data_IF_620151914523
#
_entry.id   IF_620151914523
#
_cell.length_a   1.000
_cell.length_b   1.000
_cell.length_c   1.000
_cell.angle_alpha   90.00
_cell.angle_beta   90.00
_cell.angle_gamma   90.00
#
_symmetry.space_group_name_H-M   'P 1'
#
loop_
_entity.id
_entity.type
_entity.pdbx_description
1 polymer ?
#
# COMPACT_ATOMS: atom_id res chain seq x y z
N UNK A 1 -47.90 -62.30 -14.62
CA UNK A 1 -45.99 -62.35 -14.80
C UNK A 1 -45.85 -60.53 -15.33
N UNK A 2 -45.05 -59.97 -14.42
CA UNK A 2 -44.45 -58.77 -15.07
C UNK A 2 -43.52 -58.27 -13.93
N UNK A 3 -42.22 -58.22 -13.52
CA UNK A 3 -41.34 -57.69 -13.10
C UNK A 3 -40.70 -56.62 -13.78
N UNK A 4 -41.66 -55.22 -12.53
CA UNK A 4 -40.36 -54.31 -13.16
C UNK A 4 -39.49 -54.38 -12.29
N UNK A 5 -38.19 -53.49 -13.22
CA UNK A 5 -37.14 -53.57 -12.74
C UNK A 5 -36.75 -52.16 -12.25
N UNK A 6 -36.19 -51.50 -10.69
CA UNK A 6 -35.56 -50.34 -10.31
C UNK A 6 -34.50 -50.20 -10.82
N UNK A 7 -34.68 -49.34 -11.15
CA UNK A 7 -33.00 -48.82 -11.75
C UNK A 7 -32.00 -47.56 -11.01
N UNK A 8 -31.85 -47.66 -10.05
CA UNK A 8 -30.78 -46.98 -9.40
C UNK A 8 -30.02 -45.65 -10.01
N UNK A 9 -30.30 -44.56 -10.07
CA UNK A 9 -29.75 -43.35 -10.24
C UNK A 9 -28.23 -42.86 -9.67
N UNK A 10 -27.31 -43.68 -9.97
CA UNK A 10 -26.26 -42.95 -9.19
C UNK A 10 -25.77 -41.49 -9.36
N UNK A 11 -25.78 -40.62 -8.36
CA UNK A 11 -25.55 -39.32 -8.36
C UNK A 11 -24.05 -39.54 -8.27
N UNK A 12 -23.16 -39.05 -9.20
CA UNK A 12 -21.54 -38.92 -9.38
C UNK A 12 -21.71 -37.20 -9.06
N UNK A 13 -21.16 -37.51 -7.54
CA UNK A 13 -20.86 -36.07 -6.60
C UNK A 13 -19.24 -35.86 -7.30
N UNK A 14 -19.36 -34.76 -7.66
CA UNK A 14 -18.26 -34.19 -8.36
C UNK A 14 -17.05 -33.15 -7.29
N UNK A 15 -16.16 -33.57 -7.34
CA UNK A 15 -15.55 -33.33 -6.24
C UNK A 15 -14.79 -32.03 -6.95
N UNK A 16 -15.03 -31.26 -6.13
CA UNK A 16 -14.56 -29.29 -6.37
C UNK A 16 -13.42 -29.52 -5.68
N UNK A 17 -11.75 -29.50 -6.12
CA UNK A 17 -10.73 -29.10 -4.98
C UNK A 17 -10.89 -28.10 -3.98
N UNK A 18 -11.47 -28.43 -3.12
CA UNK A 18 -10.99 -27.17 -2.15
C UNK A 18 -9.70 -26.76 -1.76
N UNK A 19 -9.29 -25.64 -2.12
CA UNK A 19 -7.77 -25.14 -1.69
C UNK A 19 -7.58 -25.40 -0.09
N UNK A 20 -7.35 -26.92 0.20
CA UNK A 20 -6.84 -27.20 1.73
C UNK A 20 -5.59 -25.95 1.80
N UNK A 21 -5.71 -24.99 2.23
CA UNK A 21 -4.48 -24.48 3.10
C UNK A 21 -3.59 -25.11 3.92
N UNK A 22 -2.21 -24.58 4.20
CA UNK A 22 -1.64 -25.99 5.30
C UNK A 22 -1.35 -25.57 6.59
N UNK A 23 -2.07 -26.42 7.28
CA UNK A 23 -2.47 -26.15 8.99
C UNK A 23 -0.81 -25.14 9.15
N UNK A 24 -0.85 -23.81 9.56
CA UNK A 24 0.32 -24.00 10.59
C UNK A 24 1.07 -24.76 11.20
N UNK A 25 2.24 -24.86 11.38
CA UNK A 25 3.18 -25.51 12.12
C UNK A 25 3.40 -24.83 13.66
N UNK A 26 2.57 -25.44 14.54
CA UNK A 26 2.38 -25.41 15.62
C UNK A 26 3.98 -25.32 16.23
N UNK A 27 4.68 -24.61 17.15
CA UNK A 27 6.09 -24.43 17.74
C UNK A 27 6.96 -24.17 17.05
N UNK A 28 7.01 -22.72 16.32
CA UNK A 28 7.95 -22.18 16.53
C UNK A 28 7.75 -20.87 17.69
N UNK A 29 7.99 -21.99 18.79
CA UNK A 29 7.50 -20.73 20.11
C UNK A 29 8.59 -20.00 20.48
N UNK A 30 9.55 -20.48 20.00
CA UNK A 30 10.56 -19.24 20.24
C UNK A 30 10.90 -18.18 19.51
N UNK A 31 9.76 -17.49 20.03
CA UNK A 31 9.59 -16.28 19.92
C UNK A 31 10.64 -15.58 20.47
N UNK A 32 11.62 -14.83 19.67
CA UNK A 32 12.77 -14.34 20.40
C UNK A 32 12.23 -13.11 20.44
N UNK A 33 12.17 -12.58 21.77
CA UNK A 33 11.96 -11.11 22.63
C UNK A 33 12.54 -9.84 20.92
N UNK A 34 11.32 -9.60 20.82
CA UNK A 34 11.73 -8.93 19.08
C UNK A 34 11.95 -7.04 20.34
N UNK A 35 13.63 -7.06 20.30
CA UNK A 35 13.77 -5.83 20.97
C UNK A 35 13.39 -4.62 20.64
N UNK A 36 12.17 -3.67 21.20
CA UNK A 36 11.84 -2.27 20.93
C UNK A 36 12.50 -1.79 19.82
N UNK A 37 12.52 -1.80 18.28
CA UNK A 37 13.30 -0.97 17.17
C UNK A 37 12.82 0.67 17.75
N UNK A 38 11.77 0.58 18.64
CA UNK A 38 11.17 2.16 18.79
C UNK A 38 11.34 2.72 19.91
N UNK A 39 12.77 2.84 20.14
CA UNK A 39 13.50 3.50 21.73
C UNK A 39 13.17 5.16 20.59
N UNK A 40 13.00 6.42 21.41
CA UNK A 40 12.21 7.69 20.92
C UNK A 40 12.80 8.10 22.24
N UNK A 41 14.05 8.98 21.91
CA UNK A 41 14.98 10.00 22.98
C UNK A 41 13.50 11.04 23.57
N UNK A 42 13.01 10.91 24.82
CA UNK A 42 12.11 12.27 25.28
C UNK A 42 12.97 13.59 25.57
N UNK A 43 14.01 13.17 25.65
CA UNK A 43 14.94 14.93 26.64
C UNK A 43 15.04 16.21 25.16
N UNK A 44 14.12 16.92 25.79
CA UNK A 44 13.84 18.03 25.11
C UNK A 44 15.70 18.79 24.42
N UNK A 45 16.41 18.64 25.25
CA UNK A 45 17.73 19.58 25.37
C UNK A 45 18.62 18.44 24.44
N UNK A 46 18.63 17.10 24.23
CA UNK A 46 18.94 16.42 23.48
C UNK A 46 18.78 16.22 22.00
N UNK A 47 17.35 16.48 21.93
CA UNK A 47 16.68 16.65 20.82
C UNK A 47 16.80 17.81 19.78
N UNK A 48 17.32 18.72 20.41
CA UNK A 48 17.17 20.09 20.06
C UNK A 48 18.67 20.52 19.53
N UNK A 49 19.58 19.43 20.20
CA UNK A 49 20.93 19.69 19.70
C UNK A 49 21.70 18.70 19.10
N UNK A 50 21.32 17.26 18.83
CA UNK A 50 21.36 16.18 18.14
C UNK A 50 20.78 15.43 17.21
N UNK A 51 21.04 14.83 16.42
CA UNK A 51 19.76 14.50 15.46
C UNK A 51 19.97 12.31 16.08
N UNK A 52 18.80 12.43 16.80
CA UNK A 52 18.76 11.01 17.31
C UNK A 52 18.60 9.56 15.88
N UNK A 53 19.37 9.50 14.89
CA UNK A 53 18.80 8.78 13.96
C UNK A 53 19.73 7.36 14.21
N UNK A 54 20.92 7.31 14.98
CA UNK A 54 22.02 6.49 15.31
C UNK A 54 21.40 5.23 15.20
N UNK A 55 20.94 4.08 14.30
CA UNK A 55 20.36 2.83 14.10
C UNK A 55 22.12 1.71 14.66
N UNK A 56 22.90 2.63 14.52
CA UNK A 56 24.05 1.38 14.98
C UNK A 56 24.47 0.75 16.87
N UNK A 57 24.22 -0.05 16.92
CA UNK A 57 24.68 -0.40 18.07
C UNK A 57 26.62 0.06 18.64
N UNK A 58 27.12 0.18 17.63
CA UNK A 58 28.76 0.48 18.17
C UNK A 58 28.63 2.21 17.76
N UNK A 59 28.50 3.45 18.64
CA UNK A 59 28.77 4.52 17.74
C UNK A 59 28.21 5.22 19.37
N UNK A 60 28.86 6.61 19.50
CA UNK A 60 28.63 7.96 20.43
C UNK A 60 27.05 8.11 20.52
N UNK A 61 26.15 7.54 21.28
CA UNK A 61 24.75 7.99 21.46
C UNK A 61 25.30 9.55 22.40
N UNK A 62 24.38 10.69 21.45
CA UNK A 62 23.72 10.58 20.98
C UNK A 62 23.83 11.47 19.27
N UNK A 63 23.74 10.38 18.00
CA UNK A 63 24.12 10.64 16.91
C UNK A 63 24.93 11.95 16.32
N UNK A 64 24.55 12.27 15.39
CA UNK A 64 25.62 13.66 14.90
C UNK A 64 24.82 15.04 15.30
N UNK A 65 26.23 15.69 15.63
CA UNK A 65 25.40 17.05 16.00
C UNK A 65 24.67 17.81 15.32
N UNK A 66 23.62 19.01 15.80
CA UNK A 66 23.05 19.28 14.96
C UNK A 66 24.01 21.14 14.49
N UNK A 67 24.46 21.42 13.48
CA UNK A 67 25.47 22.09 12.84
C UNK A 67 24.88 23.65 12.49
N UNK A 68 25.52 25.11 12.58
CA UNK A 68 25.01 26.08 12.14
C UNK A 68 24.35 25.92 10.35
N UNK A 69 23.60 27.24 10.24
CA UNK A 69 22.61 27.29 8.94
C UNK A 69 23.95 27.14 8.10
N UNK A 70 24.86 28.06 8.48
CA UNK A 70 25.98 27.83 7.45
C UNK A 70 26.93 27.02 7.01
N UNK A 71 26.87 25.68 7.26
CA UNK A 71 27.50 24.45 6.97
C UNK A 71 26.24 23.95 6.12
N UNK A 72 25.03 23.73 6.41
CA UNK A 72 24.22 23.30 5.59
C UNK A 72 23.80 23.96 3.74
N UNK A 73 23.94 23.70 3.11
CA UNK A 73 23.75 23.39 1.65
C UNK A 73 22.36 24.37 1.63
N UNK A 74 22.26 25.61 1.18
CA UNK A 74 21.09 26.52 0.63
C UNK A 74 19.82 26.05 0.10
N UNK A 75 20.05 24.76 -0.49
CA UNK A 75 18.65 24.81 -1.48
C UNK A 75 17.91 23.77 -0.10
N UNK A 76 18.32 23.50 1.03
CA UNK A 76 17.93 22.65 1.99
C UNK A 76 16.66 23.62 2.84
N UNK A 77 17.02 25.31 2.60
CA UNK A 77 16.14 25.81 3.08
C UNK A 77 15.26 26.62 2.39
N UNK A 78 15.22 26.53 0.79
CA UNK A 78 14.27 26.47 0.31
C UNK A 78 13.96 25.41 -0.47
N UNK A 79 13.30 24.17 0.33
CA UNK A 79 12.72 23.20 0.07
C UNK A 79 10.86 23.50 -0.17
N UNK A 80 9.84 23.71 -0.83
CA UNK A 80 8.46 23.89 -0.44
C UNK A 80 8.45 22.97 0.91
N UNK A 81 7.92 23.30 1.99
CA UNK A 81 6.93 22.39 2.88
C UNK A 81 5.76 22.35 2.97
N UNK A 82 5.14 22.69 2.04
CA UNK A 82 4.06 22.89 1.86
C UNK A 82 2.79 21.85 1.66
N UNK A 83 1.61 21.26 1.76
CA UNK A 83 1.61 20.27 0.98
C UNK A 83 1.39 20.39 -0.32
N UNK A 84 1.69 19.16 -1.21
CA UNK A 84 1.48 19.10 -2.58
C UNK A 84 0.01 19.55 -2.90
N UNK A 85 0.53 20.75 -4.05
CA UNK A 85 -0.69 21.05 -4.89
C UNK A 85 -1.47 20.26 -6.00
N UNK A 86 -2.46 20.93 -6.25
CA UNK A 86 -3.22 20.03 -6.97
C UNK A 86 -3.03 20.51 -8.59
N UNK A 87 -3.44 18.99 -9.33
CA UNK A 87 -3.21 19.42 -10.63
C UNK A 87 -3.54 20.16 -11.47
N UNK A 88 -4.58 20.79 -11.11
CA UNK A 88 -5.23 22.16 -11.41
C UNK A 88 -4.28 23.50 -11.42
N UNK A 89 -3.61 23.53 -10.59
CA UNK A 89 -2.81 24.95 -9.96
C UNK A 89 -1.50 24.81 -10.25
N UNK A 90 -1.16 23.56 -10.66
CA UNK A 90 0.54 23.12 -11.16
C UNK A 90 0.53 23.59 -12.93
N UNK A 91 1.40 24.31 -13.28
CA UNK A 91 1.88 24.81 -14.48
C UNK A 91 2.65 24.45 -15.66
N UNK A 92 2.19 23.34 -16.67
CA UNK A 92 3.31 22.92 -17.25
C UNK A 92 4.56 23.75 -17.53
N UNK A 93 4.78 24.73 -17.68
CA UNK A 93 5.52 25.80 -17.87
C UNK A 93 6.55 25.95 -17.00
N UNK A 94 6.03 25.71 -15.67
CA UNK A 94 6.49 26.36 -14.61
C UNK A 94 7.30 25.24 -13.65
N UNK A 95 6.11 24.76 -13.17
CA UNK A 95 6.45 23.01 -12.49
C UNK A 95 7.35 22.19 -13.06
N UNK A 96 7.16 22.16 -14.85
CA UNK A 96 7.51 21.21 -15.42
C UNK A 96 6.99 19.48 -15.13
N UNK A 97 8.06 19.05 -14.59
CA UNK A 97 7.89 17.27 -14.35
C UNK A 97 7.05 17.00 -13.29
N UNK A 98 6.77 18.21 -12.06
CA UNK A 98 5.43 18.21 -10.92
C UNK A 98 4.24 18.05 -12.08
N UNK A 99 4.11 18.94 -12.91
CA UNK A 99 2.63 18.52 -13.71
C UNK A 99 2.48 17.36 -14.11
N UNK A 100 3.14 17.18 -14.92
CA UNK A 100 3.35 15.23 -15.55
C UNK A 100 3.51 14.66 -14.85
N UNK A 101 3.96 14.24 -13.58
CA UNK A 101 3.85 13.54 -12.27
C UNK A 101 2.67 13.17 -12.21
N UNK A 102 2.40 14.75 -11.46
CA UNK A 102 0.28 14.51 -11.10
C UNK A 102 -0.73 14.14 -12.41
N UNK A 103 -0.31 14.43 -13.35
CA UNK A 103 -0.98 14.29 -14.56
C UNK A 103 -1.36 12.20 -14.63
N UNK A 104 0.12 12.05 -15.08
CA UNK A 104 -0.16 10.53 -14.56
C UNK A 104 -0.66 9.65 -13.46
N UNK A 105 -0.60 10.30 -12.03
CA UNK A 105 -1.27 10.12 -11.05
C UNK A 105 -2.74 9.83 -11.16
N UNK A 106 -3.35 10.84 -12.07
CA UNK A 106 -4.65 11.12 -12.19
C UNK A 106 -5.50 10.22 -13.04
N UNK A 107 -4.26 10.11 -13.89
CA UNK A 107 -4.75 8.99 -15.51
C UNK A 107 -4.85 7.31 -14.27
N UNK A 108 -3.74 6.88 -13.74
CA UNK A 108 -3.66 6.01 -12.69
C UNK A 108 -4.85 5.74 -11.85
N UNK A 109 -5.77 6.91 -11.61
CA UNK A 109 -6.59 6.68 -10.48
C UNK A 109 -7.83 6.56 -11.07
N UNK A 110 -8.00 7.54 -12.50
CA UNK A 110 -9.08 7.09 -13.44
C UNK A 110 -9.19 5.79 -13.81
N UNK A 111 -8.07 5.21 -14.08
CA UNK A 111 -8.25 3.71 -14.89
C UNK A 111 -8.36 3.06 -13.42
N UNK A 112 -8.20 2.70 -12.67
CA UNK A 112 -7.93 2.35 -11.36
C UNK A 112 -9.56 1.95 -11.25
N UNK A 113 -10.55 3.02 -10.96
CA UNK A 113 -11.64 3.54 -11.02
C UNK A 113 -12.53 2.53 -11.69
N UNK A 114 -12.14 3.03 -13.53
CA UNK A 114 -12.62 2.28 -14.47
C UNK A 114 -12.94 0.90 -14.23
N UNK A 115 -11.26 0.06 -13.84
CA UNK A 115 -11.43 -1.18 -13.65
C UNK A 115 -12.88 -1.95 -12.68
N UNK A 116 -12.35 -0.33 -11.63
CA UNK A 116 -13.69 -1.09 -10.22
C UNK A 116 -15.33 -1.16 -11.05
N UNK A 117 -15.19 -0.40 -11.51
CA UNK A 117 -16.53 0.09 -12.35
C UNK A 117 -17.03 -0.87 -13.56
N UNK A 118 -16.18 -1.36 -14.48
CA UNK A 118 -15.95 -2.94 -15.43
C UNK A 118 -16.45 -3.86 -14.48
N UNK A 119 -16.09 -4.27 -13.25
CA UNK A 119 -16.43 -5.45 -12.69
C UNK A 119 -17.44 -5.27 -11.68
N UNK A 120 -18.09 -4.46 -11.06
CA UNK A 120 -19.21 -4.29 -10.30
C UNK A 120 -20.67 -4.14 -11.33
N UNK A 121 -20.51 -4.08 -12.70
CA UNK A 121 -21.61 -3.81 -13.07
C UNK A 121 -21.79 -4.86 -14.21
N UNK A 122 -21.22 -5.63 -14.39
CA UNK A 122 -21.09 -6.57 -15.32
C UNK A 122 -22.38 -7.45 -15.64
N UNK A 123 -23.14 -7.63 -14.57
CA UNK A 123 -24.62 -8.24 -14.75
C UNK A 123 -25.35 -7.04 -14.94
N UNK A 124 -25.21 -5.79 -15.15
CA UNK A 124 -26.27 -4.60 -16.00
C UNK A 124 -25.81 -4.49 -17.02
N UNK A 125 -24.16 -4.94 -17.72
CA UNK A 125 -23.58 -4.70 -18.79
C UNK A 125 -24.88 -5.49 -19.89
N UNK A 126 -25.02 -6.86 -19.51
CA UNK A 126 -25.73 -7.82 -20.40
C UNK A 126 -27.40 -7.17 -20.48
N UNK A 127 -27.41 -6.50 -19.40
CA UNK A 127 -29.35 -6.53 -19.09
C UNK A 127 -29.85 -5.56 -20.14
N UNK A 128 -31.36 -6.00 -20.62
CA UNK A 128 -32.02 -5.59 -21.87
C UNK A 128 -31.59 -4.54 -22.41
N UNK A 129 -32.25 -3.44 -20.95
CA UNK A 129 -32.25 -2.22 -21.05
C UNK A 129 -30.87 -1.18 -21.15
N UNK A 130 -29.83 -2.23 -21.45
CA UNK A 130 -28.71 -1.22 -22.00
C UNK A 130 -28.44 -1.68 -23.08
N UNK A 131 -29.09 -2.27 -23.85
CA UNK A 131 -29.29 -2.49 -25.13
C UNK A 131 -29.36 -1.51 -25.94
N UNK A 132 -29.20 -0.88 -26.59
CA UNK A 132 -29.75 0.25 -27.49
C UNK A 132 -30.47 -1.04 -28.95
N UNK A 133 -31.95 -0.78 -28.82
CA UNK A 133 -32.70 -1.19 -29.62
C UNK A 133 -32.42 -0.80 -31.33
#
# INVERSE_FOLDING_TARGET
MLRSTLSTVSRTTSLIPRRLYAPPKAAAAAAGVKVDKSFVEEDAVKLATHVCINAYTQGDEPGPKILPDSEYPEWLFKLDLRAPRDLEDLDAEKDGWLYWRALRKRQVEQNQRIQKLKTKFLHLQNSPSMKKN
#
